data_IF_748889303604
#
_entry.id   IF_748889303604
#
_cell.length_a   1.000
_cell.length_b   1.000
_cell.length_c   1.000
_cell.angle_alpha   90.00
_cell.angle_beta   90.00
_cell.angle_gamma   90.00
#
_symmetry.space_group_name_H-M   'P 1'
#
loop_
_entity.id
_entity.type
_entity.pdbx_description
1 polymer ?
#
# COMPACT_ATOMS: atom_id res chain seq x y z
N UNK A 1 17.68 -15.38 4.58
CA UNK A 1 16.74 -14.66 5.03
C UNK A 1 15.66 -14.28 4.32
N UNK A 2 16.60 -13.69 3.43
CA UNK A 2 15.73 -12.75 2.03
C UNK A 2 14.38 -13.81 1.22
N UNK A 3 14.75 -14.94 0.98
CA UNK A 3 13.73 -16.22 0.50
C UNK A 3 13.10 -16.52 1.48
N UNK A 4 13.19 -16.81 2.80
CA UNK A 4 12.42 -16.89 3.66
C UNK A 4 11.36 -15.90 4.10
N UNK A 5 11.68 -14.51 4.24
CA UNK A 5 11.00 -13.37 4.32
C UNK A 5 10.04 -13.31 2.92
N UNK A 6 10.61 -13.68 1.78
CA UNK A 6 9.84 -13.09 0.56
C UNK A 6 8.89 -14.36 0.38
N UNK A 7 9.24 -15.98 0.98
CA UNK A 7 7.95 -16.82 0.87
C UNK A 7 7.19 -16.66 2.04
N UNK A 8 7.03 -16.34 3.06
CA UNK A 8 6.24 -15.51 3.93
C UNK A 8 5.09 -14.48 3.61
N UNK A 9 6.19 -13.31 2.73
CA UNK A 9 5.21 -12.18 2.24
C UNK A 9 4.28 -12.50 1.80
N UNK A 10 4.97 -13.74 0.25
CA UNK A 10 4.16 -14.19 -0.78
C UNK A 10 2.69 -14.83 -0.44
N UNK A 11 2.74 -15.65 1.09
CA UNK A 11 1.79 -16.16 1.50
C UNK A 11 0.68 -15.60 2.47
N UNK A 12 1.64 -14.62 2.60
CA UNK A 12 0.65 -13.40 3.84
C UNK A 12 -0.20 -12.70 2.70
N UNK A 13 0.26 -12.31 1.17
CA UNK A 13 -0.41 -11.29 0.05
C UNK A 13 -1.89 -12.43 -0.79
N UNK A 14 -1.31 -13.69 -0.33
CA UNK A 14 -2.10 -14.38 -0.72
C UNK A 14 -3.42 -14.86 0.27
N UNK A 15 -3.18 -14.86 1.09
CA UNK A 15 -4.53 -15.09 2.40
C UNK A 15 -5.13 -13.96 2.44
N UNK A 16 -4.45 -12.73 2.20
CA UNK A 16 -5.33 -11.04 2.33
C UNK A 16 -5.94 -11.01 0.62
N UNK A 17 -5.21 -11.79 -0.19
CA UNK A 17 -5.98 -11.02 -1.69
C UNK A 17 -7.11 -10.75 -2.08
N UNK A 18 -8.34 -11.55 -1.47
CA UNK A 18 -9.54 -11.66 -1.78
C UNK A 18 -10.03 -10.25 -0.86
N UNK A 19 -9.76 -9.98 0.53
CA UNK A 19 -10.01 -8.58 1.16
C UNK A 19 -9.38 -7.37 0.23
N UNK A 20 -8.39 -7.69 -0.54
CA UNK A 20 -7.40 -6.82 -1.00
C UNK A 20 -8.04 -6.24 -2.46
N UNK A 21 -8.66 -7.20 -2.88
CA UNK A 21 -8.98 -7.01 -4.12
C UNK A 21 -10.91 -5.80 -3.89
N UNK A 22 -11.81 -6.69 -2.85
CA UNK A 22 -12.74 -6.01 -2.58
C UNK A 22 -12.51 -4.57 -2.92
N UNK A 23 -11.42 -4.16 -1.71
CA UNK A 23 -11.12 -3.27 -1.39
C UNK A 23 -10.82 -1.85 -2.73
N UNK A 24 -9.91 -2.58 -3.37
CA UNK A 24 -9.55 -1.86 -4.80
C UNK A 24 -11.02 -2.13 -5.58
N UNK A 25 -11.57 -2.61 -5.39
CA UNK A 25 -12.98 -2.15 -6.36
C UNK A 25 -13.70 -1.44 -5.77
N UNK A 26 -13.50 -1.03 -4.47
CA UNK A 26 -14.50 -0.30 -4.15
C UNK A 26 -13.72 0.81 -4.19
N UNK A 27 -12.49 1.10 -3.80
CA UNK A 27 -11.95 2.45 -4.14
C UNK A 27 -11.44 3.08 -5.53
N UNK A 28 -11.86 2.39 -6.89
CA UNK A 28 -11.92 2.16 -8.02
C UNK A 28 -13.47 2.84 -8.61
N UNK A 29 -14.27 2.11 -8.29
CA UNK A 29 -15.92 2.82 -8.14
C UNK A 29 -15.64 4.27 -7.78
N UNK A 30 -15.10 4.19 -6.84
CA UNK A 30 -15.28 5.49 -6.11
C UNK A 30 -14.42 6.91 -6.59
N UNK A 31 -13.79 6.45 -7.75
CA UNK A 31 -12.82 7.23 -8.52
C UNK A 31 -13.68 7.39 -9.94
N UNK A 32 -15.00 6.73 -9.88
CA UNK A 32 -16.26 7.12 -10.80
C UNK A 32 -15.92 7.46 -12.48
N UNK A 33 -14.72 7.23 -12.97
CA UNK A 33 -14.58 7.89 -14.23
C UNK A 33 -13.97 6.61 -14.63
N UNK A 34 -13.74 5.42 -14.55
CA UNK A 34 -13.13 4.33 -15.54
C UNK A 34 -14.09 3.49 -16.15
N UNK A 35 -15.08 3.94 -16.67
CA UNK A 35 -16.25 3.21 -17.53
C UNK A 35 -17.14 2.50 -16.30
N UNK A 36 -16.77 2.50 -14.93
CA UNK A 36 -17.50 1.58 -13.94
C UNK A 36 -18.09 2.50 -13.63
N UNK A 37 -19.63 1.97 -12.95
CA UNK A 37 -21.07 2.85 -12.56
C UNK A 37 -20.19 3.31 -10.88
N UNK A 38 -20.74 4.53 -10.67
CA UNK A 38 -20.22 5.23 -9.75
C UNK A 38 -21.35 4.50 -8.65
N UNK A 39 -22.20 3.26 -8.72
CA UNK A 39 -22.91 2.44 -7.67
C UNK A 39 -23.15 1.51 -7.36
N UNK A 40 -21.73 0.96 -8.46
CA UNK A 40 -21.50 -0.60 -8.89
C UNK A 40 -21.67 -1.84 -7.69
N UNK A 41 -21.14 -1.34 -6.68
CA UNK A 41 -21.04 -1.93 -5.04
C UNK A 41 -21.21 -1.19 -4.17
N UNK A 42 -22.40 -1.27 -3.29
CA UNK A 42 -22.90 -0.47 -2.03
C UNK A 42 -22.76 -0.77 -0.93
N UNK A 43 -22.44 -2.40 -1.22
CA UNK A 43 -22.15 -3.25 0.50
C UNK A 43 -20.96 -4.32 0.17
N UNK A 44 -19.59 -4.44 0.87
CA UNK A 44 -18.95 -5.68 0.85
C UNK A 44 -19.33 -7.24 0.60
N UNK A 45 -20.45 -7.25 1.07
CA UNK A 45 -21.50 -8.57 1.01
C UNK A 45 -21.64 -8.74 -0.80
N UNK A 46 -22.39 -7.69 -0.91
CA UNK A 46 -22.82 -7.30 -2.52
C UNK A 46 -21.57 -7.20 -3.36
N UNK A 47 -20.87 -6.72 -3.36
CA UNK A 47 -19.58 -6.69 -3.78
C UNK A 47 -18.64 -8.35 -3.99
N UNK A 48 -18.85 -9.15 -3.04
CA UNK A 48 -18.19 -10.01 -2.81
C UNK A 48 -19.29 -11.21 -3.52
N UNK A 49 -20.68 -10.94 -3.40
CA UNK A 49 -21.75 -11.59 -4.32
C UNK A 49 -21.49 -11.74 -5.38
N UNK A 50 -21.53 -10.30 -6.04
CA UNK A 50 -20.91 -9.87 -7.26
C UNK A 50 -20.16 -10.48 -7.98
N UNK A 51 -18.70 -10.18 -7.18
CA UNK A 51 -17.78 -10.79 -7.91
C UNK A 51 -17.87 -12.18 -7.73
N UNK A 52 -18.55 -12.93 -7.36
CA UNK A 52 -18.79 -14.48 -7.21
C UNK A 52 -19.68 -14.70 -8.28
N UNK A 53 -20.66 -14.02 -8.23
CA UNK A 53 -21.26 -14.48 -10.00
C UNK A 53 -21.26 -14.25 -10.92
N UNK A 54 -20.14 -12.84 -11.26
CA UNK A 54 -20.01 -12.71 -12.51
C UNK A 54 -18.54 -13.15 -12.99
N UNK A 55 -17.70 -13.26 -12.27
CA UNK A 55 -16.29 -13.57 -12.57
C UNK A 55 -15.60 -14.71 -11.76
N UNK A 56 -16.67 -15.57 -10.96
CA UNK A 56 -16.33 -17.15 -9.92
C UNK A 56 -15.61 -16.59 -8.72
N UNK A 57 -15.02 -17.34 -8.12
CA UNK A 57 -14.30 -18.17 -7.27
C UNK A 57 -12.82 -17.75 -7.27
N UNK A 58 -12.00 -18.09 -8.46
CA UNK A 58 -11.01 -17.51 -8.78
C UNK A 58 -10.58 -15.91 -8.88
N UNK A 59 -12.04 -15.33 -8.91
CA UNK A 59 -11.70 -14.02 -9.02
C UNK A 59 -11.46 -12.83 -8.13
N UNK A 60 -11.68 -13.67 -6.62
CA UNK A 60 -11.05 -12.72 -5.46
C UNK A 60 -9.25 -12.90 -5.77
N UNK A 61 -8.72 -13.47 -6.23
CA UNK A 61 -7.09 -13.35 -6.43
C UNK A 61 -6.33 -12.71 -7.89
N UNK A 62 -7.23 -12.51 -8.78
CA UNK A 62 -6.64 -11.98 -9.70
C UNK A 62 -6.05 -10.58 -9.49
N UNK A 63 -4.80 -9.89 -10.16
CA UNK A 63 -3.89 -9.50 -9.55
C UNK A 63 -2.80 -9.98 -8.55
N UNK A 64 -2.95 -10.77 -7.79
CA UNK A 64 -1.97 -11.31 -6.78
C UNK A 64 -1.08 -12.16 -7.73
N UNK A 65 -1.28 -12.30 -8.57
CA UNK A 65 0.58 -12.74 -9.38
C UNK A 65 1.37 -11.55 -9.26
N UNK A 66 0.65 -10.59 -9.44
CA UNK A 66 1.57 -9.17 -9.57
C UNK A 66 2.06 -8.61 -8.56
N UNK A 67 0.93 -8.92 -7.21
CA UNK A 67 1.69 -8.92 -5.99
C UNK A 67 2.47 -9.51 -5.10
N UNK A 68 2.44 -10.88 -5.87
CA UNK A 68 3.83 -12.01 -5.11
C UNK A 68 5.09 -11.89 -5.63
N UNK A 69 4.95 -11.42 -7.49
CA UNK A 69 6.03 -11.17 -7.94
C UNK A 69 6.69 -10.08 -7.55
N UNK A 70 5.80 -8.89 -6.88
CA UNK A 70 6.67 -7.57 -6.56
C UNK A 70 7.40 -7.80 -5.35
N UNK A 71 6.85 -8.81 -4.75
CA UNK A 71 7.50 -8.79 -3.13
C UNK A 71 9.07 -8.80 -3.21
N UNK A 72 9.47 -9.21 -4.27
CA UNK A 72 11.33 -9.59 -4.26
C UNK A 72 11.83 -8.61 -5.04
N UNK A 73 11.74 -8.05 -5.74
CA UNK A 73 12.32 -6.59 -6.17
C UNK A 73 12.40 -5.70 -5.37
N UNK A 74 11.07 -5.44 -4.34
CA UNK A 74 11.04 -4.48 -3.61
C UNK A 74 11.82 -4.64 -2.28
N UNK A 75 11.32 -5.77 -2.03
CA UNK A 75 12.52 -6.14 -0.66
C UNK A 75 13.97 -5.87 -0.94
N UNK A 76 14.30 -6.86 -2.62
CA UNK A 76 15.87 -6.76 -2.76
C UNK A 76 16.06 -4.98 -3.11
N UNK A 77 15.48 -4.55 -3.57
CA UNK A 77 15.72 -2.71 -3.87
C UNK A 77 15.77 -1.97 -2.69
N UNK A 78 15.02 -2.53 -1.51
CA UNK A 78 14.25 -1.76 -0.81
C UNK A 78 15.85 -1.57 0.25
N UNK A 79 15.92 -3.00 1.00
CA UNK A 79 17.24 -3.48 1.75
C UNK A 79 18.96 -2.90 0.67
N UNK A 80 19.40 -3.09 -0.51
CA UNK A 80 20.27 -2.46 -1.08
C UNK A 80 20.27 -1.14 -0.99
N UNK A 81 19.07 -0.35 -0.95
CA UNK A 81 19.60 0.94 -1.27
C UNK A 81 19.44 1.54 -0.02
N UNK A 82 18.67 0.95 1.65
CA UNK A 82 18.86 1.37 2.79
C UNK A 82 20.40 1.46 2.98
N UNK A 83 21.17 -0.30 2.63
CA UNK A 83 22.36 -0.17 3.15
C UNK A 83 23.31 0.59 2.38
N UNK A 84 22.74 0.98 1.30
CA UNK A 84 23.98 1.88 0.47
C UNK A 84 23.71 3.77 0.88
N UNK A 85 22.40 4.01 1.14
CA UNK A 85 22.00 5.33 2.23
C UNK A 85 23.08 5.51 3.39
N UNK A 86 22.97 4.35 3.99
CA UNK A 86 23.24 4.52 5.31
C UNK A 86 24.71 4.66 5.51
N UNK A 87 25.47 3.76 4.22
CA UNK A 87 26.77 3.92 4.07
C UNK A 87 27.13 5.70 4.09
N UNK A 88 26.29 5.87 2.99
CA UNK A 88 26.47 7.52 2.29
C UNK A 88 26.22 8.52 3.65
N UNK A 89 25.34 8.19 4.48
CA UNK A 89 25.20 9.16 5.89
C UNK A 89 25.41 8.67 6.93
N UNK A 90 26.18 7.50 6.94
CA UNK A 90 27.23 7.60 8.39
C UNK A 90 28.22 8.41 8.20
N UNK A 91 28.48 8.73 10.18
CA UNK A 91 29.44 9.79 10.37
C UNK A 91 31.02 9.03 10.47
N UNK A 92 32.10 9.83 10.39
CA UNK A 92 33.59 8.91 10.58
C UNK A 92 33.25 7.67 11.50
N UNK A 93 32.69 7.98 12.82
CA UNK A 93 32.78 6.83 13.63
C UNK A 93 32.03 5.80 13.24
N UNK A 94 31.47 5.84 12.23
CA UNK A 94 30.08 4.75 11.68
C UNK A 94 28.83 5.05 12.41
N UNK A 95 28.38 6.10 13.93
CA UNK A 95 27.37 6.62 14.14
C UNK A 95 26.61 7.20 13.31
N UNK A 96 24.86 6.63 13.23
CA UNK A 96 24.31 6.91 12.14
C UNK A 96 22.92 7.81 13.41
N UNK A 97 22.54 9.05 13.13
CA UNK A 97 21.66 9.59 13.98
C UNK A 97 19.83 9.09 13.29
N UNK A 98 18.98 8.95 14.30
CA UNK A 98 17.74 8.81 14.10
C UNK A 98 17.13 9.29 12.81
N UNK A 99 17.49 10.61 12.39
CA UNK A 99 17.43 11.22 10.91
C UNK A 99 17.60 11.35 10.11
N UNK A 100 18.89 10.51 10.12
CA UNK A 100 19.53 9.86 8.95
C UNK A 100 19.09 8.35 8.70
N UNK A 101 18.92 7.72 9.43
CA UNK A 101 18.33 6.18 9.87
C UNK A 101 17.10 6.07 8.80
N UNK A 102 16.51 7.33 9.32
CA UNK A 102 15.34 7.82 8.87
C UNK A 102 14.84 8.29 7.15
N UNK A 103 16.07 8.71 6.94
CA UNK A 103 16.70 9.87 5.55
C UNK A 103 17.05 8.09 4.65
N UNK A 104 17.78 7.53 5.27
CA UNK A 104 18.18 6.06 4.40
C UNK A 104 17.06 5.86 4.69
N UNK A 105 16.07 5.29 5.10
CA UNK A 105 14.72 4.24 4.93
C UNK A 105 14.13 5.26 4.05
N UNK A 106 13.58 6.27 3.66
CA UNK A 106 12.65 7.18 3.11
C UNK A 106 13.42 6.89 0.99
N UNK A 107 14.46 6.97 1.42
CA UNK A 107 15.14 7.16 0.11
C UNK A 107 15.15 5.94 -0.39
N UNK A 108 15.37 4.79 0.36
CA UNK A 108 15.14 3.07 0.42
C UNK A 108 13.95 2.87 -0.40
N UNK A 109 12.92 3.47 0.56
CA UNK A 109 11.59 2.83 -0.19
C UNK A 109 11.45 3.99 -1.24
N UNK A 110 11.52 4.86 -1.66
CA UNK A 110 11.67 5.70 -3.04
C UNK A 110 12.11 4.83 -3.83
N UNK A 111 13.23 4.58 -4.06
CA UNK A 111 13.97 3.77 -4.83
C UNK A 111 13.37 2.46 -5.26
N UNK A 112 13.07 1.88 -4.33
CA UNK A 112 12.05 0.44 -4.50
C UNK A 112 10.80 0.70 -5.13
N UNK A 113 10.39 1.53 -4.72
CA UNK A 113 8.97 2.10 -5.11
C UNK A 113 9.37 2.32 -7.08
N UNK A 114 10.16 3.56 -7.03
CA UNK A 114 10.51 3.82 -8.51
C UNK A 114 10.74 2.29 -9.43
N UNK A 115 11.76 1.52 -8.66
CA UNK A 115 11.83 0.44 -9.71
C UNK A 115 10.72 -0.35 -10.09
N UNK A 116 10.29 -0.34 -8.75
CA UNK A 116 8.63 -1.42 -9.09
C UNK A 116 7.50 -0.94 -9.34
N UNK A 117 7.04 0.32 -9.66
CA UNK A 117 6.27 0.79 -10.57
C UNK A 117 5.45 0.38 -11.42
N UNK A 118 6.34 -0.23 -12.54
CA UNK A 118 5.30 -1.01 -13.14
C UNK A 118 4.82 -1.93 -12.72
N UNK A 119 5.17 -2.53 -11.86
CA UNK A 119 4.12 -3.65 -11.44
C UNK A 119 3.09 -3.09 -10.96
N UNK A 120 2.94 -2.15 -10.24
CA UNK A 120 2.38 -1.82 -9.56
C UNK A 120 1.29 -1.12 -10.27
N UNK A 121 1.62 -0.57 -10.89
CA UNK A 121 0.60 -0.25 -11.98
C UNK A 121 -0.14 -1.49 -13.09
N UNK A 122 0.72 -2.39 -13.27
CA UNK A 122 -0.16 -3.71 -14.02
C UNK A 122 -0.82 -4.14 -13.01
N UNK A 123 -0.90 -4.62 -11.54
CA UNK A 123 -1.69 -4.76 -10.61
C UNK A 123 -3.25 -4.08 -10.11
N UNK A 124 -2.90 -2.64 -10.57
CA UNK A 124 -4.11 -1.45 -10.82
C UNK A 124 -4.91 -2.17 -11.87
N UNK A 125 -4.49 -2.28 -12.99
CA UNK A 125 -5.09 -2.33 -14.19
C UNK A 125 -5.89 -3.80 -13.95
N UNK A 126 -4.97 -4.73 -13.39
CA UNK A 126 -5.58 -5.86 -13.65
C UNK A 126 -6.85 -6.03 -12.91
N UNK A 127 -6.84 -5.44 -12.21
CA UNK A 127 -8.36 -5.80 -10.99
C UNK A 127 -9.13 -4.75 -11.29
N UNK A 128 -9.22 -3.73 -12.76
CA UNK A 128 -10.18 -3.78 -13.21
C UNK A 128 -11.43 -4.40 -14.03
N UNK A 129 -12.35 -4.30 -13.61
CA UNK A 129 -13.38 -5.26 -14.83
C UNK A 129 -13.58 -5.23 -16.07
N UNK A 130 -13.45 -6.14 -16.31
CA UNK A 130 -13.03 -6.90 -17.78
C UNK A 130 -11.61 -7.07 -18.41
N UNK A 131 -10.57 -6.69 -17.69
CA UNK A 131 -9.04 -6.99 -17.95
C UNK A 131 -8.79 -8.39 -17.64
N UNK A 132 -9.85 -8.88 -16.90
CA UNK A 132 -9.79 -9.98 -15.91
C UNK A 132 -9.20 -11.30 -16.44
N UNK A 133 -9.20 -11.59 -18.03
CA UNK A 133 -8.64 -12.84 -18.73
C UNK A 133 -7.25 -12.38 -19.70
N UNK A 134 -6.94 -11.27 -19.52
CA UNK A 134 -5.69 -10.91 -20.27
C UNK A 134 -4.36 -10.83 -18.77
N UNK A 135 -3.99 -12.28 -18.60
CA UNK A 135 -2.71 -12.34 -17.80
C UNK A 135 -1.83 -10.93 -17.72
N UNK A 136 -0.86 -11.13 -16.52
CA UNK A 136 -0.02 -9.76 -16.59
C UNK A 136 1.12 -9.10 -17.24
N UNK A 137 1.36 -10.26 -18.59
CA UNK A 137 2.03 -9.98 -19.21
C UNK A 137 1.14 -9.51 -20.56
N UNK A 138 0.04 -10.40 -20.83
CA UNK A 138 -1.03 -9.28 -21.91
C UNK A 138 -1.27 -8.47 -21.24
N UNK A 139 -1.32 -7.75 -20.03
CA UNK A 139 -1.84 -6.63 -19.85
C UNK A 139 -0.65 -5.58 -20.17
N UNK A 140 0.42 -5.93 -19.90
CA UNK A 140 1.86 -5.07 -20.40
C UNK A 140 1.91 -4.85 -21.74
N UNK A 141 1.83 -5.87 -22.19
CA UNK A 141 2.09 -5.53 -23.49
C UNK A 141 0.65 -4.78 -24.52
N UNK A 142 -0.48 -4.95 -23.56
CA UNK A 142 -1.72 -4.14 -23.80
C UNK A 142 -1.46 -2.58 -23.45
N UNK A 143 -0.54 -2.19 -22.39
CA UNK A 143 -0.41 -0.53 -21.91
C UNK A 143 0.47 -0.35 -23.01
N UNK A 144 1.76 -0.81 -23.18
CA UNK A 144 2.93 -0.66 -23.93
C UNK A 144 2.34 0.07 -25.51
N UNK A 145 1.77 -0.95 -26.11
CA UNK A 145 1.05 -0.99 -27.48
C UNK A 145 0.00 0.34 -27.50
N UNK A 146 -0.94 0.62 -26.32
CA UNK A 146 -2.08 1.29 -26.78
C UNK A 146 -1.43 3.05 -26.25
N UNK A 147 -0.14 2.96 -24.91
CA UNK A 147 -0.48 4.05 -24.49
C UNK A 147 1.40 4.38 -24.46
N UNK A 148 2.14 3.49 -24.50
CA UNK A 148 3.57 3.51 -24.79
C UNK A 148 4.57 3.05 -23.12
N UNK A 149 5.51 2.98 -23.37
CA UNK A 149 6.18 2.72 -22.53
C UNK A 149 5.93 3.55 -21.18
N UNK A 150 5.86 4.81 -21.47
CA UNK A 150 5.76 5.88 -19.94
C UNK A 150 4.36 5.46 -19.14
N UNK A 151 3.25 5.18 -20.19
CA UNK A 151 2.19 4.94 -19.09
C UNK A 151 2.47 3.84 -18.14
N UNK A 152 3.48 3.19 -18.20
CA UNK A 152 3.72 1.98 -16.85
C UNK A 152 4.18 2.87 -15.31
N UNK A 153 4.95 4.83 -15.89
CA UNK A 153 5.59 5.02 -14.43
C UNK A 153 4.21 6.34 -14.27
N UNK A 154 3.70 6.34 -14.58
CA UNK A 154 2.77 7.17 -14.60
C UNK A 154 1.67 7.06 -13.11
N UNK A 155 2.09 8.21 -11.93
CA UNK A 155 1.63 8.23 -10.96
C UNK A 155 2.77 8.19 -10.10
N UNK A 156 3.84 8.18 -10.64
CA UNK A 156 5.34 7.88 -9.58
C UNK A 156 5.68 9.51 -8.82
N UNK A 157 5.37 10.60 -9.34
CA UNK A 157 5.36 11.61 -8.88
C UNK A 157 4.55 11.80 -7.86
N UNK A 158 3.56 11.35 -7.66
CA UNK A 158 2.71 11.82 -6.62
C UNK A 158 2.85 10.71 -5.22
N UNK A 159 3.38 9.70 -6.10
CA UNK A 159 3.72 8.50 -5.26
C UNK A 159 4.65 8.87 -4.10
N UNK A 160 6.17 9.54 -4.60
CA UNK A 160 7.19 9.26 -4.60
C UNK A 160 6.72 10.44 -3.47
N UNK A 161 6.28 11.67 -3.99
CA UNK A 161 5.72 12.93 -2.98
C UNK A 161 5.02 12.92 -1.65
N UNK A 162 4.01 11.16 -1.75
CA UNK A 162 3.61 10.88 -0.38
C UNK A 162 3.98 10.30 0.28
N UNK A 163 5.29 9.79 0.54
CA UNK A 163 6.19 8.84 1.05
C UNK A 163 6.83 9.44 2.30
N UNK A 164 7.44 11.00 2.12
CA UNK A 164 8.45 11.72 3.17
C UNK A 164 7.20 11.65 4.11
N UNK A 165 6.01 13.06 3.50
CA UNK A 165 5.12 13.62 4.37
C UNK A 165 3.88 12.77 5.31
N UNK A 166 3.72 11.37 4.94
CA UNK A 166 3.28 10.37 5.32
C UNK A 166 4.38 9.88 6.84
N UNK A 167 5.37 9.83 6.52
CA UNK A 167 6.29 9.04 7.47
C UNK A 167 6.40 10.14 8.42
N UNK A 168 6.88 11.44 7.85
CA UNK A 168 6.07 12.50 8.74
C UNK A 168 5.43 12.66 9.70
N UNK A 169 4.26 12.52 9.18
CA UNK A 169 2.79 13.13 9.69
C UNK A 169 2.61 11.62 10.64
N UNK A 170 2.74 10.61 10.47
CA UNK A 170 2.84 9.18 11.54
C UNK A 170 3.57 8.84 12.45
N UNK A 171 5.01 9.27 12.80
CA UNK A 171 5.90 9.78 13.63
C UNK A 171 5.60 10.52 14.45
N UNK A 172 5.40 11.44 14.31
CA UNK A 172 4.78 13.35 14.70
C UNK A 172 3.64 13.02 15.36
N UNK A 173 2.86 12.12 15.13
CA UNK A 173 1.23 11.59 15.30
C UNK A 173 1.81 10.60 16.43
N UNK A 174 2.75 9.33 16.35
CA UNK A 174 2.87 8.49 17.19
C UNK A 174 3.77 8.60 18.08
N UNK A 175 4.44 9.79 18.05
CA UNK A 175 5.08 9.74 19.44
C UNK A 175 4.65 10.92 20.06
N UNK A 176 3.84 12.00 19.61
CA UNK A 176 2.79 12.36 20.70
C UNK A 176 1.67 11.79 21.05
N UNK A 177 1.20 10.96 20.38
CA UNK A 177 0.11 9.71 21.36
C UNK A 177 0.69 9.45 21.94
N UNK A 178 2.06 8.65 22.10
CA UNK A 178 2.61 7.48 22.76
C UNK A 178 3.47 8.90 23.99
N UNK A 179 3.70 9.77 24.15
CA UNK A 179 3.86 10.93 24.84
C UNK A 179 2.92 11.30 25.87
N UNK A 180 1.74 11.31 25.38
CA UNK A 180 0.36 11.81 26.21
C UNK A 180 -0.20 10.46 26.88
N UNK A 181 -0.22 9.00 26.14
CA UNK A 181 -0.32 8.43 26.55
C UNK A 181 0.21 7.14 27.96
N UNK A 182 1.66 7.28 27.55
CA UNK A 182 2.18 7.10 28.26
C UNK A 182 2.81 7.58 29.55
N UNK A 183 3.49 8.68 28.98
CA UNK A 183 4.45 9.40 29.96
C UNK A 183 5.93 8.92 29.99
N UNK A 184 6.38 8.82 31.07
CA UNK A 184 7.14 8.22 31.94
C UNK A 184 6.98 6.82 32.53
N UNK A 185 5.42 5.85 31.92
CA UNK A 185 4.92 4.98 32.40
C UNK A 185 5.21 3.56 31.57
N UNK A 186 5.05 2.56 31.61
CA UNK A 186 5.56 1.64 31.56
C UNK A 186 4.44 0.96 30.16
N UNK A 187 5.27 0.70 29.01
CA UNK A 187 4.77 0.94 27.47
C UNK A 187 4.17 -0.31 27.55
N UNK A 188 3.08 -0.48 26.69
CA UNK A 188 2.42 -1.67 26.38
C UNK A 188 2.12 -2.09 24.94
N UNK A 189 2.73 -3.38 24.86
CA UNK A 189 2.75 -3.94 22.96
C UNK A 189 1.41 -3.42 22.55
N UNK A 190 -0.04 -3.95 23.02
CA UNK A 190 -0.99 -3.58 22.72
C UNK A 190 -1.54 -1.96 22.49
N UNK A 191 -1.06 -1.14 23.43
CA UNK A 191 -1.35 0.31 23.66
C UNK A 191 -0.44 0.53 22.52
N UNK A 192 0.48 0.16 21.71
CA UNK A 192 1.87 0.87 21.10
C UNK A 192 1.25 1.06 19.98
N UNK A 193 0.70 -0.51 19.61
CA UNK A 193 0.02 -1.40 18.39
C UNK A 193 -1.58 -0.08 17.98
N UNK A 194 -2.03 0.01 19.00
CA UNK A 194 -3.21 0.96 19.13
C UNK A 194 -2.65 2.33 18.64
N UNK A 195 -2.15 2.79 19.58
CA UNK A 195 -1.47 4.49 18.73
C UNK A 195 -1.28 4.36 17.68
N UNK A 196 -0.20 3.41 16.92
CA UNK A 196 0.28 2.85 15.72
C UNK A 196 -0.51 3.18 14.57
N UNK A 197 -2.14 1.95 14.61
CA UNK A 197 -2.91 2.75 14.19
C UNK A 197 -3.41 3.82 13.49
N UNK A 198 -4.09 4.48 15.23
CA UNK A 198 -3.94 5.67 15.38
C UNK A 198 -3.19 6.89 14.22
N UNK A 199 -1.93 7.20 14.94
CA UNK A 199 -0.77 7.74 14.09
C UNK A 199 -1.14 7.59 12.38
N UNK A 200 -1.10 5.83 11.97
CA UNK A 200 -1.15 5.67 10.83
C UNK A 200 -2.81 6.30 9.88
N UNK A 201 -3.75 6.13 10.59
CA UNK A 201 -5.30 6.37 9.91
C UNK A 201 -4.81 7.88 9.82
N UNK A 202 -4.28 8.88 11.00
CA UNK A 202 -4.11 10.64 10.76
C UNK A 202 -3.31 10.60 9.35
N UNK A 203 -2.13 9.70 9.23
CA UNK A 203 -1.27 9.81 8.06
C UNK A 203 -1.49 9.94 7.17
N UNK A 204 -2.62 8.87 6.61
CA UNK A 204 -3.35 8.05 5.60
C UNK A 204 -4.40 9.14 5.43
N UNK A 205 -4.98 10.12 6.01
CA UNK A 205 -6.00 10.78 5.98
C UNK A 205 -5.87 12.46 5.42
N UNK A 206 -4.45 12.56 6.17
CA UNK A 206 -3.51 14.05 5.77
C UNK A 206 -3.21 13.44 3.83
N UNK A 207 -2.28 12.56 3.91
CA UNK A 207 -1.65 12.69 3.01
C UNK A 207 -2.84 11.52 1.93
N UNK A 208 -4.00 11.77 1.84
CA UNK A 208 -5.11 11.12 1.29
C UNK A 208 -5.27 11.22 -0.05
N UNK A 209 -5.24 12.92 -0.52
CA UNK A 209 -5.41 13.27 -1.72
C UNK A 209 -4.12 13.27 -2.81
N UNK A 210 -3.03 13.22 -2.26
CA UNK A 210 -2.07 12.50 -3.05
C UNK A 210 -1.95 11.38 -3.77
N UNK A 211 -2.44 10.24 -2.72
CA UNK A 211 -3.02 8.70 -2.73
C UNK A 211 -3.82 8.86 -3.95
N UNK A 212 -5.10 9.34 -4.11
CA UNK A 212 -6.21 9.76 -4.64
C UNK A 212 -5.57 10.42 -6.20
N UNK A 213 -4.59 11.26 -6.44
CA UNK A 213 -4.33 11.71 -7.35
C UNK A 213 -3.25 10.55 -8.28
N UNK A 214 -2.41 9.87 -7.76
CA UNK A 214 -1.13 8.68 -7.98
C UNK A 214 -2.48 7.53 -8.85
N UNK A 215 -3.36 7.45 -8.37
CA UNK A 215 -4.07 6.10 -8.44
C UNK A 215 -5.22 6.61 -9.52
N UNK A 216 -5.54 8.10 -9.52
CA UNK A 216 -6.20 8.45 -10.85
C UNK A 216 -5.55 8.35 -11.87
N UNK A 217 -4.06 8.92 -12.00
CA UNK A 217 -3.32 8.82 -13.24
C UNK A 217 -3.00 7.18 -13.54
N UNK A 218 -2.95 6.24 -12.55
CA UNK A 218 -2.73 5.04 -13.16
C UNK A 218 -3.82 4.05 -13.91
N UNK A 219 -4.94 4.52 -13.86
CA UNK A 219 -6.46 4.25 -14.24
C UNK A 219 -6.52 4.85 -15.75
N UNK A 220 -7.11 3.52 -16.59
CA UNK A 220 -7.31 3.41 -17.81
C UNK A 220 -8.48 4.82 -18.25
N UNK A 221 -8.35 5.62 -19.24
CA UNK A 221 -9.45 6.62 -20.04
C UNK A 221 -9.32 7.63 -19.33
N UNK A 222 -8.35 8.34 -18.32
CA UNK A 222 -8.00 9.52 -18.08
C UNK A 222 -6.57 9.73 -18.21
N UNK A 223 -6.41 10.89 -19.05
CA UNK A 223 -5.13 11.39 -19.54
C UNK A 223 -4.55 12.48 -18.69
N UNK A 224 -3.91 12.33 -17.42
CA UNK A 224 -3.12 13.99 -17.22
C UNK A 224 -2.12 14.03 -17.71
N UNK A 225 -1.75 15.30 -17.69
CA UNK A 225 -0.50 15.74 -18.24
C UNK A 225 0.47 15.40 -17.44
N UNK A 226 0.25 15.24 -15.89
CA UNK A 226 0.97 15.36 -14.61
C UNK A 226 -0.03 15.87 -13.55
N UNK A 227 0.67 15.65 -12.24
CA UNK A 227 -0.16 15.93 -11.19
C UNK A 227 -0.40 17.21 -11.07
N UNK A 228 -0.13 18.45 -11.75
CA UNK A 228 -0.89 19.61 -11.29
C UNK A 228 -2.11 20.25 -11.75
N UNK A 229 -1.90 18.94 -13.44
CA UNK A 229 -2.84 19.20 -14.23
C UNK A 229 -4.27 17.86 -13.24
N UNK A 230 -3.62 17.08 -12.88
CA UNK A 230 -4.94 15.66 -12.03
C UNK A 230 -5.62 16.69 -11.01
N UNK A 231 -4.92 17.68 -10.32
CA UNK A 231 -5.16 18.01 -9.08
C UNK A 231 -6.07 19.58 -9.32
N UNK A 232 -5.61 20.37 -10.41
CA UNK A 232 -6.57 21.03 -10.60
C UNK A 232 -8.04 20.03 -11.33
N UNK A 233 -8.00 19.17 -12.89
CA UNK A 233 -9.19 18.80 -12.72
C UNK A 233 -10.07 18.45 -12.37
N UNK A 234 -9.34 17.67 -11.17
CA UNK A 234 -10.20 17.13 -9.85
C UNK A 234 -10.81 17.69 -8.64
N UNK A 235 -9.95 19.15 -8.68
CA UNK A 235 -10.59 20.14 -7.83
C UNK A 235 -11.55 20.92 -8.56
N UNK A 236 -11.87 21.40 -9.93
CA UNK A 236 -12.77 21.58 -10.90
C UNK A 236 -13.89 21.09 -11.08
N UNK A 237 -13.47 19.56 -11.48
CA UNK A 237 -14.87 18.83 -11.83
C UNK A 237 -15.37 18.11 -10.55
N UNK A 238 -14.84 17.87 -9.56
CA UNK A 238 -15.17 16.73 -8.20
C UNK A 238 -15.30 18.08 -6.38
N UNK A 239 -14.50 18.92 -7.03
CA UNK A 239 -14.41 19.48 -5.79
C UNK A 239 -13.16 18.76 -4.84
N UNK A 240 -13.84 19.30 -3.67
CA UNK A 240 -12.78 18.87 -2.14
C UNK A 240 -13.30 17.07 -2.17
N UNK A 241 -14.87 17.10 -2.00
CA UNK A 241 -15.09 15.75 -2.23
C UNK A 241 -14.51 14.45 -3.36
N UNK A 242 -13.79 15.29 -4.50
CA UNK A 242 -13.34 14.02 -5.62
C UNK A 242 -11.45 13.91 -4.95
N UNK A 243 -11.25 14.47 -3.95
CA UNK A 243 -9.76 13.88 -3.16
C UNK A 243 -10.05 13.06 -1.92
N UNK A 244 -11.30 13.25 -1.49
CA UNK A 244 -11.42 12.08 -0.24
C UNK A 244 -12.36 10.89 -0.83
N UNK A 245 -12.93 10.48 -2.04
CA UNK A 245 -13.35 9.67 -2.71
C UNK A 245 -12.97 8.14 -2.26
N UNK A 246 -13.30 6.99 -1.76
CA UNK A 246 -12.90 6.26 -1.05
C UNK A 246 -12.19 5.95 0.31
N UNK A 247 -12.18 7.34 0.58
CA UNK A 247 -11.35 7.24 1.97
C UNK A 247 -11.81 6.31 3.49
N UNK A 248 -13.53 6.71 3.02
CA UNK A 248 -13.92 5.69 3.92
C UNK A 248 -13.86 4.10 3.88
N UNK A 249 -14.23 3.59 2.33
CA UNK A 249 -13.15 2.09 2.11
C UNK A 249 -11.24 1.66 2.57
N UNK A 250 -11.14 3.02 2.75
CA UNK A 250 -9.50 2.94 3.40
C UNK A 250 -9.21 2.50 4.45
N UNK A 251 -10.06 4.19 5.02
CA UNK A 251 -9.99 3.92 6.91
C UNK A 251 -10.70 2.74 7.18
N UNK A 252 -12.00 2.24 6.77
CA UNK A 252 -12.40 0.84 7.13
C UNK A 252 -11.17 -0.60 7.28
N UNK A 253 -10.19 -0.34 6.25
CA UNK A 253 -9.26 -1.10 6.31
C UNK A 253 -8.30 -1.39 7.44
N UNK A 254 -7.97 -0.53 8.17
CA UNK A 254 -7.23 0.46 9.20
C UNK A 254 -7.39 -0.98 10.14
N UNK A 255 -8.99 -1.13 10.63
CA UNK A 255 -9.62 -1.83 11.79
C UNK A 255 -8.77 -3.13 11.38
N UNK A 256 -9.31 -3.96 10.41
CA UNK A 256 -9.62 -5.32 9.91
C UNK A 256 -7.87 -5.75 9.65
N UNK A 257 -7.13 -4.79 8.84
CA UNK A 257 -5.90 -5.05 8.67
C UNK A 257 -4.95 -5.07 10.17
N UNK A 258 -5.15 -4.57 11.03
CA UNK A 258 -4.53 -4.18 12.72
C UNK A 258 -4.80 -5.40 13.58
N UNK A 259 -6.40 -5.79 13.43
CA UNK A 259 -6.27 -7.59 13.75
C UNK A 259 -5.63 -8.08 13.63
N UNK A 260 -5.23 -8.41 12.22
CA UNK A 260 -4.96 -9.23 11.66
C UNK A 260 -3.61 -9.49 11.97
N UNK A 261 -2.67 -8.38 12.09
CA UNK A 261 -1.25 -8.39 12.41
C UNK A 261 -1.33 -8.38 14.15
N UNK A 262 -2.16 -7.91 14.94
CA UNK A 262 -2.30 -8.41 16.13
C UNK A 262 -2.30 -9.72 16.47
N UNK A 263 -3.48 -10.33 15.72
CA UNK A 263 -3.46 -11.68 15.89
C UNK A 263 -2.22 -12.50 15.38
N UNK A 264 -1.62 -12.14 14.28
CA UNK A 264 -0.53 -13.08 13.67
C UNK A 264 0.57 -12.59 14.94
N UNK A 265 0.68 -11.61 15.83
CA UNK A 265 1.87 -11.36 17.05
C UNK A 265 1.58 -11.87 18.30
N UNK A 266 0.40 -12.23 18.27
CA UNK A 266 -0.04 -13.24 19.40
C UNK A 266 0.55 -14.61 19.13
N UNK A 267 -0.13 -14.81 18.13
CA UNK A 267 0.29 -16.32 17.40
C UNK A 267 1.53 -16.68 17.51
N UNK A 268 2.67 -15.66 16.88
CA UNK A 268 4.16 -15.87 17.06
C UNK A 268 4.45 -16.06 18.42
N UNK A 269 4.28 -14.78 19.52
CA UNK A 269 4.83 -15.22 20.40
C UNK A 269 4.54 -16.44 21.24
N UNK A 270 3.49 -16.47 20.80
CA UNK A 270 2.42 -18.47 21.31
C UNK A 270 3.71 -19.05 21.13
N UNK A 271 4.03 -19.37 20.29
CA UNK A 271 4.70 -20.26 19.63
C UNK A 271 5.97 -20.18 19.73
N UNK A 272 6.64 -19.25 19.61
CA UNK A 272 8.26 -18.59 20.57
C UNK A 272 7.97 -18.84 21.97
N UNK A 273 7.25 -18.91 22.73
CA UNK A 273 7.31 -19.23 24.15
C UNK A 273 7.06 -20.81 24.29
N UNK A 274 6.33 -21.62 23.27
CA UNK A 274 6.16 -22.85 23.41
C UNK A 274 7.61 -23.72 22.78
N UNK A 275 8.35 -22.78 21.82
CA UNK A 275 9.59 -23.32 21.42
C UNK A 275 10.81 -23.31 22.79
N UNK A 276 10.63 -22.20 23.68
CA UNK A 276 11.38 -21.73 24.39
C UNK A 276 11.34 -22.44 25.54
N UNK A 277 10.27 -23.20 26.12
CA UNK A 277 9.73 -23.94 26.97
C UNK A 277 10.43 -25.24 26.52
N UNK A 278 10.34 -25.96 25.48
CA UNK A 278 11.17 -26.90 24.88
C UNK A 278 12.21 -27.11 24.66
N UNK A 279 13.77 -26.06 24.78
CA UNK A 279 14.68 -25.77 24.78
C UNK A 279 15.11 -26.03 26.06
N UNK A 280 14.64 -25.45 27.29
CA UNK A 280 14.93 -25.46 28.65
C UNK A 280 14.55 -26.96 29.03
N UNK A 281 14.35 -28.39 28.46
CA UNK A 281 14.18 -29.18 29.25
C UNK A 281 14.79 -30.43 28.16
#
# INVERSE_FOLDING_TARGET
MFLAGGTAGAVARTVTAPADRLKLLFQVQAMASSGVSAKAYTSLRQAALKVFREEGMLAFWKGNSANVVRIFPYSAAQLMSNDYYKRLLASQDGGLTVLQRLAAGAGAGMTATALTHPIDTLRLRLALPGSAQQGMWACARAIVRTEGLLALYKGLTPALAGIAPYAAINFATYDGLKAWAYGAGPQSAAGNLGLGAAAGTLASTVCYPLDTIRRRMQMRGRTYAGQADAFRTIWRTEGMSGFYQGWLANTLKVAPQSSIRFVAYEALKGFLAVKRARTDT
#
